data_IF_249507479681
#
_entry.id   IF_249507479681
#
_cell.length_a   1.000
_cell.length_b   1.000
_cell.length_c   1.000
_cell.angle_alpha   90.00
_cell.angle_beta   90.00
_cell.angle_gamma   90.00
#
_symmetry.space_group_name_H-M   'P 1'
#
loop_
_entity.id
_entity.type
_entity.pdbx_description
1 polymer ?
#
# COMPACT_ATOMS: atom_id res chain seq x y z
N UNK A 1 19.83 12.04 -1.92
CA UNK A 1 18.33 11.67 -0.91
C UNK A 1 18.63 10.15 -1.60
N UNK A 2 18.82 9.52 -0.36
CA UNK A 2 18.81 7.75 -1.27
C UNK A 2 17.07 7.72 -1.69
N UNK A 3 17.07 6.31 -3.17
CA UNK A 3 15.61 6.64 -3.03
C UNK A 3 14.62 5.42 -2.25
N UNK A 4 13.65 5.88 -2.64
CA UNK A 4 12.81 4.68 -1.09
C UNK A 4 12.28 3.56 -1.75
N UNK A 5 12.98 3.07 -2.63
CA UNK A 5 12.31 1.63 -3.32
C UNK A 5 13.38 1.17 -5.03
N UNK A 6 14.53 0.89 -5.20
CA UNK A 6 14.90 0.39 -6.17
C UNK A 6 14.87 -1.00 -6.50
N UNK A 7 13.53 -1.50 -7.74
CA UNK A 7 13.78 -2.48 -8.51
C UNK A 7 14.83 -2.42 -9.71
N UNK A 8 15.37 -3.54 -10.03
CA UNK A 8 16.73 -3.99 -10.87
C UNK A 8 16.28 -4.98 -11.48
N UNK A 9 15.60 -5.36 -12.45
CA UNK A 9 15.67 -6.11 -13.48
C UNK A 9 14.67 -7.29 -13.24
N UNK A 10 14.15 -6.82 -12.02
CA UNK A 10 13.29 -7.95 -11.51
C UNK A 10 12.01 -9.31 -12.10
N UNK A 11 12.77 -10.37 -12.06
CA UNK A 11 12.11 -11.45 -12.75
C UNK A 11 11.60 -12.85 -11.93
N UNK A 12 10.35 -13.14 -11.67
CA UNK A 12 9.32 -13.97 -10.83
C UNK A 12 8.88 -14.60 -11.95
N UNK A 13 8.61 -16.01 -11.98
CA UNK A 13 7.81 -17.29 -12.12
C UNK A 13 7.29 -17.87 -11.22
N UNK A 14 6.00 -18.46 -11.22
CA UNK A 14 5.34 -19.38 -10.14
C UNK A 14 5.56 -20.77 -10.56
N UNK A 15 5.54 -21.37 -9.97
CA UNK A 15 6.06 -23.31 -10.00
C UNK A 15 5.50 -24.04 -11.12
N UNK A 16 4.28 -23.15 -11.11
CA UNK A 16 3.18 -23.39 -12.63
C UNK A 16 3.96 -23.00 -13.92
N UNK A 17 5.33 -22.57 -13.86
CA UNK A 17 5.66 -21.76 -15.06
C UNK A 17 5.21 -20.23 -15.80
N UNK A 18 4.16 -19.98 -15.29
CA UNK A 18 3.77 -18.61 -14.84
C UNK A 18 4.19 -17.51 -14.96
N UNK A 19 5.00 -16.73 -15.63
CA UNK A 19 5.84 -15.71 -16.02
C UNK A 19 5.11 -14.64 -15.17
N UNK A 20 4.96 -14.18 -13.73
CA UNK A 20 4.41 -12.99 -12.96
C UNK A 20 5.10 -11.55 -13.24
N UNK A 21 6.80 -11.45 -13.28
CA UNK A 21 7.52 -10.66 -13.72
C UNK A 21 8.57 -10.81 -14.72
N UNK A 22 8.79 -9.87 -15.62
CA UNK A 22 9.90 -10.31 -16.72
C UNK A 22 10.37 -8.34 -16.57
N UNK A 23 12.02 -8.67 -16.36
CA UNK A 23 12.83 -7.47 -16.56
C UNK A 23 12.38 -6.50 -15.91
N UNK A 24 11.39 -6.18 -14.48
CA UNK A 24 10.53 -5.28 -13.95
C UNK A 24 11.91 -4.50 -13.53
N UNK A 25 11.89 -3.39 -14.08
CA UNK A 25 12.65 -2.19 -13.45
C UNK A 25 12.31 -0.81 -13.10
N UNK A 26 12.19 -0.20 -11.82
CA UNK A 26 11.60 1.24 -11.52
C UNK A 26 12.08 1.78 -10.63
N UNK A 27 12.32 3.05 -10.07
CA UNK A 27 12.60 3.38 -9.19
C UNK A 27 12.22 4.32 -8.43
N UNK A 28 11.64 4.55 -7.13
CA UNK A 28 10.63 5.31 -6.09
C UNK A 28 11.75 6.49 -5.54
N UNK A 29 12.03 7.52 -6.17
CA UNK A 29 13.08 8.41 -5.96
C UNK A 29 13.30 9.02 -4.72
N UNK A 30 11.71 8.93 -4.09
CA UNK A 30 11.56 9.92 -3.03
C UNK A 30 10.20 9.80 -2.00
N UNK A 31 9.70 10.06 -0.79
CA UNK A 31 8.71 9.66 0.00
C UNK A 31 7.67 9.95 -1.01
N UNK A 32 6.43 9.48 -0.42
CA UNK A 32 5.16 10.30 -1.52
C UNK A 32 4.34 9.04 -1.68
N UNK A 33 3.37 9.45 -2.01
CA UNK A 33 2.18 8.88 -2.88
C UNK A 33 2.54 8.02 -4.31
N UNK A 34 2.94 6.97 -4.55
CA UNK A 34 3.14 6.39 -5.82
C UNK A 34 2.13 5.05 -6.67
N UNK A 35 1.83 5.42 -7.38
CA UNK A 35 0.28 4.69 -7.84
C UNK A 35 0.93 3.39 -8.88
N UNK A 36 0.56 2.49 -8.95
CA UNK A 36 0.53 1.65 -10.42
C UNK A 36 -1.00 1.00 -10.90
N UNK A 37 -1.18 1.35 -11.89
CA UNK A 37 -2.41 0.53 -12.68
C UNK A 37 -1.93 -0.59 -13.65
N UNK A 38 -2.75 -1.15 -13.86
CA UNK A 38 -2.34 -2.33 -14.83
C UNK A 38 -3.66 -3.56 -15.06
N UNK A 39 -4.06 -4.10 -15.99
CA UNK A 39 -4.83 -5.11 -16.37
C UNK A 39 -4.64 -6.02 -15.14
N UNK A 40 -5.42 -7.55 -14.60
CA UNK A 40 -5.65 -8.23 -13.84
C UNK A 40 -4.51 -8.96 -14.66
N UNK A 41 -3.79 -10.24 -14.02
CA UNK A 41 -2.61 -10.67 -14.58
C UNK A 41 -0.94 -9.93 -14.48
N UNK A 42 -1.41 -8.77 -14.77
CA UNK A 42 -0.03 -7.85 -15.00
C UNK A 42 1.19 -7.96 -14.02
N UNK A 43 0.75 -8.59 -12.85
CA UNK A 43 1.98 -8.91 -11.84
C UNK A 43 2.35 -7.77 -10.74
N UNK A 44 1.03 -7.28 -10.52
CA UNK A 44 1.22 -6.08 -9.65
C UNK A 44 1.15 -6.94 -7.85
N UNK A 45 0.37 -7.27 -7.70
CA UNK A 45 0.24 -7.91 -6.38
C UNK A 45 1.21 -9.21 -6.29
N UNK A 46 2.19 -9.56 -7.59
CA UNK A 46 3.64 -10.86 -6.98
C UNK A 46 4.42 -9.14 -6.93
N UNK A 47 4.29 -8.45 -7.28
CA UNK A 47 5.34 -7.64 -7.37
C UNK A 47 5.50 -6.80 -5.75
N UNK A 48 4.52 -6.99 -5.10
CA UNK A 48 4.02 -5.91 -3.77
C UNK A 48 4.66 -7.33 -2.99
N UNK A 49 3.88 -8.94 -3.04
CA UNK A 49 4.05 -9.78 -2.42
C UNK A 49 6.20 -10.01 -2.26
N UNK A 50 6.68 -9.66 -3.76
CA UNK A 50 8.55 -9.45 -3.73
C UNK A 50 9.11 -8.57 -2.77
N UNK A 51 8.41 -7.29 -3.26
CA UNK A 51 8.88 -6.12 -2.11
C UNK A 51 8.98 -5.97 -0.83
N UNK A 52 8.06 -6.88 -0.63
CA UNK A 52 7.17 -7.12 1.15
C UNK A 52 8.22 -8.36 1.75
N UNK A 53 9.02 -9.15 0.56
CA UNK A 53 10.02 -9.98 1.12
C UNK A 53 8.76 -11.24 1.27
N UNK A 54 7.36 -11.22 0.70
CA UNK A 54 6.58 -12.60 0.88
C UNK A 54 7.14 -13.55 -0.14
N UNK A 55 8.10 -12.78 -1.09
CA UNK A 55 8.71 -13.87 -2.60
C UNK A 55 9.95 -13.64 -2.55
N UNK A 56 10.52 -14.89 -2.96
CA UNK A 56 11.80 -14.54 -3.39
C UNK A 56 12.08 -14.35 -4.73
N UNK A 57 13.13 -13.48 -5.70
CA UNK A 57 12.57 -13.29 -7.11
C UNK A 57 13.86 -14.22 -7.37
N UNK A 58 13.23 -14.29 -8.66
CA UNK A 58 14.24 -15.38 -9.57
C UNK A 58 15.26 -15.00 -10.18
N UNK A 59 15.64 -13.93 -10.04
CA UNK A 59 16.33 -12.93 -10.96
C UNK A 59 16.24 -11.29 -10.64
N UNK A 60 17.61 -10.48 -10.80
CA UNK A 60 17.35 -9.30 -10.87
C UNK A 60 17.27 -9.15 -8.97
N UNK A 61 17.57 -7.51 -8.85
CA UNK A 61 17.95 -6.78 -7.39
C UNK A 61 16.92 -6.06 -6.63
N UNK A 62 16.79 -5.97 -5.74
CA UNK A 62 15.67 -5.14 -4.63
C UNK A 62 16.28 -4.72 -3.97
N UNK A 63 16.21 -3.10 -3.54
CA UNK A 63 17.24 -2.40 -2.74
C UNK A 63 15.70 -1.36 -2.32
N UNK A 64 15.44 -2.08 -0.78
CA UNK A 64 14.47 -1.67 -0.33
C UNK A 64 14.89 -0.56 1.43
N UNK A 65 15.57 0.21 1.51
CA UNK A 65 15.88 0.48 2.68
C UNK A 65 15.32 0.71 4.05
N UNK A 66 13.98 0.72 3.39
CA UNK A 66 13.04 1.04 4.40
C UNK A 66 11.92 -0.29 4.92
N UNK A 67 11.38 -0.20 5.82
CA UNK A 67 11.15 -1.37 6.68
C UNK A 67 9.58 -1.20 5.63
N UNK A 68 9.19 -2.23 4.65
CA UNK A 68 8.04 -2.64 3.98
C UNK A 68 7.06 -2.96 5.15
N UNK A 69 5.59 -3.08 5.13
CA UNK A 69 4.26 -2.99 5.49
C UNK A 69 3.34 -3.51 4.42
N UNK A 70 2.82 -4.69 3.98
CA UNK A 70 1.72 -4.60 3.37
C UNK A 70 0.61 -5.28 3.73
N UNK A 71 -0.58 -3.87 2.97
CA UNK A 71 -1.87 -4.09 3.50
C UNK A 71 -2.73 -4.60 2.58
N UNK A 72 -3.31 -5.66 2.89
CA UNK A 72 -4.07 -6.21 1.37
C UNK A 72 -5.61 -5.91 1.28
N UNK A 73 -6.27 -6.50 0.14
CA UNK A 73 -7.20 -5.70 -0.67
C UNK A 73 -8.75 -5.85 0.11
N UNK A 74 -8.69 -6.71 0.72
CA UNK A 74 -9.35 -7.33 1.86
C UNK A 74 -9.14 -7.42 3.47
N UNK A 75 -9.20 -6.34 4.26
CA UNK A 75 -8.63 -6.79 5.41
C UNK A 75 -9.08 -7.57 6.87
N UNK A 76 -10.31 -8.01 6.36
CA UNK A 76 -10.66 -9.88 7.07
C UNK A 76 -9.61 -10.49 6.59
N UNK A 77 -8.71 -10.48 5.62
CA UNK A 77 -7.79 -11.97 5.46
C UNK A 77 -6.09 -11.47 6.31
N UNK A 78 -6.11 -10.14 7.27
CA UNK A 78 -5.05 -9.26 7.59
C UNK A 78 -5.71 -9.56 9.22
N UNK A 79 -6.74 -9.11 9.56
CA UNK A 79 -6.74 -8.62 11.23
C UNK A 79 -7.50 -10.27 11.51
N UNK A 80 -6.69 -10.40 12.77
CA UNK A 80 -6.73 -11.56 13.28
C UNK A 80 -7.41 -11.50 14.77
N UNK A 81 -7.10 -10.93 15.34
CA UNK A 81 -7.17 -10.69 16.82
C UNK A 81 -8.84 -10.24 16.92
N UNK A 82 -9.24 -10.85 18.09
CA UNK A 82 -10.74 -9.83 18.63
C UNK A 82 -11.21 -8.87 18.67
N UNK A 83 -10.08 -7.77 19.35
CA UNK A 83 -9.99 -6.21 19.40
C UNK A 83 -8.97 -5.28 18.77
N UNK A 84 -9.27 -4.18 18.51
CA UNK A 84 -8.33 -3.26 17.97
C UNK A 84 -7.37 -3.20 18.21
N UNK A 85 -7.46 -2.98 19.99
CA UNK A 85 -6.06 -2.98 20.29
C UNK A 85 -5.13 -4.31 20.46
N UNK A 86 -5.63 -5.00 20.46
CA UNK A 86 -4.83 -6.26 20.68
C UNK A 86 -4.19 -6.56 19.13
N UNK A 87 -4.80 -6.34 18.39
CA UNK A 87 -4.20 -6.37 16.76
C UNK A 87 -3.36 -5.32 16.31
N UNK A 88 -3.53 -3.55 16.93
CA UNK A 88 -2.23 -3.45 16.82
C UNK A 88 -1.10 -3.65 18.09
N UNK A 89 -1.46 -4.19 18.99
CA UNK A 89 -0.23 -4.38 19.93
C UNK A 89 0.83 -5.61 19.34
N UNK A 90 0.10 -6.68 18.70
CA UNK A 90 0.49 -8.11 18.07
C UNK A 90 1.89 -6.99 16.89
N UNK A 91 1.42 -6.43 15.90
CA UNK A 91 2.10 -5.32 15.70
C UNK A 91 3.52 -4.42 16.02
N UNK A 92 3.64 -4.42 16.86
CA UNK A 92 4.16 -3.68 17.72
C UNK A 92 5.88 -4.42 17.83
N UNK A 93 7.37 -3.32 17.71
CA UNK A 93 8.38 -4.15 17.74
C UNK A 93 8.46 -4.88 19.35
N UNK A 94 8.73 -5.93 19.41
CA UNK A 94 9.16 -6.74 20.68
C UNK A 94 9.63 -5.90 21.49
N UNK A 95 10.70 -5.55 21.02
CA UNK A 95 11.83 -4.43 22.01
C UNK A 95 11.31 -3.26 22.71
N UNK A 96 9.81 -2.85 22.59
CA UNK A 96 9.12 -1.66 22.62
C UNK A 96 8.70 -1.98 24.48
N UNK A 97 8.88 -1.00 25.51
CA UNK A 97 9.39 -1.50 26.72
C UNK A 97 7.58 -1.49 27.26
N UNK A 98 7.42 -2.30 28.06
CA UNK A 98 5.56 -2.42 28.14
C UNK A 98 4.52 -1.63 28.43
N UNK A 99 5.65 -0.50 29.48
CA UNK A 99 5.16 0.93 30.16
C UNK A 99 4.51 1.75 28.84
N UNK A 100 5.38 1.85 27.43
CA UNK A 100 5.31 2.53 26.79
C UNK A 100 4.35 1.89 25.46
N UNK A 101 3.86 0.32 25.25
CA UNK A 101 3.01 -0.25 24.59
C UNK A 101 1.57 0.28 24.55
N UNK A 102 0.94 0.53 25.11
CA UNK A 102 -0.60 0.70 25.47
C UNK A 102 -0.41 2.15 25.13
N UNK A 103 0.48 3.27 25.75
CA UNK A 103 0.61 4.44 24.65
C UNK A 103 0.83 4.61 22.88
N UNK A 104 1.29 3.66 22.59
CA UNK A 104 1.82 3.39 21.61
C UNK A 104 0.53 3.21 20.52
N UNK A 105 -0.41 2.02 21.12
CA UNK A 105 -1.34 1.31 20.61
C UNK A 105 -2.49 2.71 20.75
N UNK A 106 -2.93 3.57 21.41
CA UNK A 106 -3.44 4.56 21.21
C UNK A 106 -2.83 5.66 20.14
N UNK A 107 -1.82 5.90 20.23
CA UNK A 107 -1.21 7.14 19.24
C UNK A 107 -1.62 6.48 17.79
N UNK A 108 -1.10 5.07 17.13
CA UNK A 108 -1.27 4.45 15.97
C UNK A 108 -2.49 4.55 15.86
N UNK A 109 -4.04 3.91 16.36
CA UNK A 109 -5.26 4.44 16.45
C UNK A 109 -5.73 5.56 16.34
N UNK A 110 -5.05 7.12 16.99
CA UNK A 110 -5.52 7.74 16.69
C UNK A 110 -5.01 8.20 15.47
N UNK A 111 -4.01 8.36 15.07
CA UNK A 111 -3.30 8.77 13.67
C UNK A 111 -4.31 7.91 12.33
N UNK A 112 -4.83 6.98 12.38
CA UNK A 112 -5.86 6.40 11.42
C UNK A 112 -7.52 7.00 11.58
N UNK A 113 -7.34 7.82 12.89
CA UNK A 113 -8.95 8.16 12.85
C UNK A 113 -9.98 7.23 13.49
N UNK A 114 -9.27 6.63 14.41
CA UNK A 114 -10.04 5.23 15.60
C UNK A 114 -9.56 5.80 16.54
N UNK A 115 -9.29 6.44 17.41
CA UNK A 115 -9.36 7.38 19.03
C UNK A 115 -10.42 6.30 19.50
N UNK A 116 -10.11 5.85 20.85
CA UNK A 116 -11.10 5.15 21.86
C UNK A 116 -11.24 4.07 21.16
N UNK A 117 -11.16 3.45 20.26
CA UNK A 117 -11.89 2.15 19.54
C UNK A 117 -10.34 0.87 20.08
N UNK A 118 -10.13 1.14 21.31
CA UNK A 118 -9.14 0.24 21.67
C UNK A 118 -9.49 -1.53 22.05
N UNK A 119 -10.49 -1.18 22.58
CA UNK A 119 -11.21 -2.11 23.29
C UNK A 119 -12.48 -2.39 22.16
N UNK A 120 -13.03 -2.04 20.87
CA UNK A 120 -13.70 -2.35 20.26
C UNK A 120 -13.40 -3.62 19.70
N UNK A 121 -14.75 -4.84 19.21
CA UNK A 121 -13.89 -5.88 19.15
C UNK A 121 -14.13 -5.91 17.12
N UNK A 122 -12.94 -6.01 16.54
CA UNK A 122 -13.18 -5.70 15.09
C UNK A 122 -14.15 -6.61 14.34
N UNK A 123 -15.01 -7.24 14.40
CA UNK A 123 -16.18 -7.61 13.57
C UNK A 123 -17.53 -6.48 13.81
N UNK A 124 -17.19 -5.92 14.77
CA UNK A 124 -17.87 -4.38 14.89
C UNK A 124 -17.93 -3.61 13.52
N UNK A 125 -16.47 -3.53 13.20
CA UNK A 125 -16.36 -2.01 11.89
C UNK A 125 -16.92 -2.18 10.96
N UNK A 126 -16.93 -1.25 10.52
CA UNK A 126 -17.14 -0.84 9.07
C UNK A 126 -16.20 -1.13 7.89
N UNK A 127 -16.28 -1.90 6.70
CA UNK A 127 -15.24 -2.31 6.02
C UNK A 127 -13.98 -0.85 6.06
N UNK A 128 -14.66 0.09 5.97
CA UNK A 128 -13.62 1.76 5.87
C UNK A 128 -12.73 1.43 7.44
N UNK A 129 -13.22 1.56 8.43
CA UNK A 129 -12.53 1.29 9.69
C UNK A 129 -11.73 0.17 9.67
N UNK A 130 -11.83 -1.23 8.93
CA UNK A 130 -11.21 -2.16 9.13
C UNK A 130 -10.27 -1.96 8.35
N UNK A 131 -10.41 -1.34 7.28
CA UNK A 131 -9.09 -0.73 6.51
C UNK A 131 -8.15 -0.05 7.30
N UNK A 132 -8.44 0.84 7.93
CA UNK A 132 -7.81 1.96 8.75
C UNK A 132 -6.81 1.15 10.27
N UNK A 133 -7.86 0.40 10.60
CA UNK A 133 -6.86 -0.68 10.99
C UNK A 133 -5.80 -1.58 10.43
N UNK A 134 -6.43 -2.51 9.58
CA UNK A 134 -5.09 -2.54 8.94
C UNK A 134 -3.53 -1.77 8.46
N UNK A 135 -4.42 -0.55 7.65
CA UNK A 135 -3.08 0.52 7.80
C UNK A 135 -2.87 0.81 9.32
N UNK A 136 -3.31 0.83 10.89
CA UNK A 136 -2.69 0.88 11.65
C UNK A 136 -1.82 0.31 12.13
N UNK A 137 -1.78 -0.97 12.08
CA UNK A 137 -1.07 -2.30 11.97
C UNK A 137 0.31 -2.29 11.42
N UNK A 138 0.32 -1.72 10.19
CA UNK A 138 1.24 -1.29 9.54
C UNK A 138 2.40 -0.24 10.09
N UNK A 139 1.84 0.89 10.70
CA UNK A 139 2.11 2.19 11.19
C UNK A 139 2.95 1.75 12.46
N UNK A 140 2.15 0.63 13.03
CA UNK A 140 2.77 0.10 14.66
C UNK A 140 3.69 -0.84 14.86
N UNK A 141 3.74 -1.25 12.79
CA UNK A 141 5.39 -2.14 13.19
C UNK A 141 6.44 -1.59 12.52
N UNK A 142 6.57 0.08 12.59
CA UNK A 142 7.68 1.08 12.50
C UNK A 142 7.39 1.04 10.65
N UNK A 143 6.67 0.68 9.72
CA UNK A 143 6.81 0.62 8.47
C UNK A 143 6.84 2.05 7.78
N UNK A 144 8.28 2.02 7.22
CA UNK A 144 7.95 3.25 6.20
C UNK A 144 7.93 3.47 4.27
N UNK A 145 7.55 2.32 4.34
CA UNK A 145 7.28 1.49 2.86
C UNK A 145 5.59 0.93 3.05
N UNK A 146 4.70 1.51 2.88
CA UNK A 146 3.16 0.75 2.59
C UNK A 146 3.07 0.40 1.33
N UNK A 147 2.81 -0.61 1.53
CA UNK A 147 2.72 -1.37 0.00
C UNK A 147 1.06 -1.58 0.09
N UNK A 148 0.07 -1.03 -0.84
CA UNK A 148 -1.33 -1.37 -0.63
C UNK A 148 -1.45 -2.02 -1.91
N UNK A 149 -2.15 -3.28 -1.79
CA UNK A 149 -2.74 -3.81 -2.93
C UNK A 149 -4.72 -3.42 -2.84
N UNK A 150 -4.61 -2.88 -3.76
CA UNK A 150 -6.18 -1.84 -3.83
C UNK A 150 -7.16 -2.08 -2.61
N UNK A 151 -6.39 -0.68 -1.80
CA UNK A 151 -7.47 -0.72 -0.74
C UNK A 151 -8.57 -0.25 -0.54
N UNK A 152 -9.17 0.05 -1.53
CA UNK A 152 -10.42 0.66 -1.74
C UNK A 152 -11.23 0.10 -2.31
N UNK A 153 -10.86 -1.32 -2.83
CA UNK A 153 -11.78 -1.74 -4.29
C UNK A 153 -12.76 -2.54 -3.26
N UNK A 154 -12.97 -2.31 -1.93
CA UNK A 154 -14.33 -3.08 -1.58
C UNK A 154 -14.77 -1.73 -0.30
N UNK A 155 -14.92 -0.49 -0.71
CA UNK A 155 -15.67 0.33 0.08
C UNK A 155 -16.17 1.41 -0.08
N UNK A 156 -16.94 1.66 0.26
CA UNK A 156 -17.82 2.81 0.06
C UNK A 156 -17.35 3.74 -0.58
N UNK A 157 -17.99 5.14 -1.42
CA UNK A 157 -17.26 6.38 -1.50
C UNK A 157 -16.57 7.03 -0.14
N UNK A 158 -17.10 7.20 0.56
CA UNK A 158 -16.99 8.16 1.52
C UNK A 158 -15.63 7.19 2.34
N UNK A 159 -15.85 6.40 2.89
CA UNK A 159 -14.50 5.54 3.04
C UNK A 159 -13.35 5.38 2.18
N UNK A 160 -13.44 5.23 1.32
CA UNK A 160 -12.52 5.15 0.33
C UNK A 160 -11.45 6.51 0.24
N UNK A 161 -12.46 7.89 -0.36
CA UNK A 161 -11.95 9.38 0.10
C UNK A 161 -11.27 9.47 1.83
N UNK A 162 -11.59 8.48 2.97
CA UNK A 162 -11.16 8.78 4.33
C UNK A 162 -9.48 8.12 4.03
N UNK A 163 -9.84 6.91 3.87
CA UNK A 163 -8.50 6.03 3.36
C UNK A 163 -7.81 6.78 2.27
N UNK A 164 -7.86 7.38 1.44
CA UNK A 164 -7.11 8.76 0.16
C UNK A 164 -6.36 9.65 0.85
N UNK A 165 -7.74 9.98 1.93
CA UNK A 165 -6.56 11.15 2.70
C UNK A 165 -5.74 10.66 3.64
N UNK A 166 -5.92 9.74 4.63
CA UNK A 166 -5.12 9.29 5.41
C UNK A 166 -3.50 8.83 4.71
N UNK A 167 -3.75 8.17 3.63
CA UNK A 167 -2.14 7.88 3.05
C UNK A 167 -1.43 9.55 2.76
N UNK A 168 -2.55 10.13 2.13
CA UNK A 168 -1.75 11.46 1.56
C UNK A 168 -1.22 11.98 2.58
N UNK A 169 -1.89 12.29 3.68
CA UNK A 169 -1.31 13.08 4.58
C UNK A 169 -0.32 12.07 5.57
N UNK A 170 -0.19 11.04 5.51
CA UNK A 170 0.95 9.80 6.11
C UNK A 170 2.48 10.09 5.36
N UNK A 171 2.11 10.68 3.89
CA UNK A 171 3.22 10.53 2.85
C UNK A 171 3.64 12.07 3.25
N UNK A 172 2.91 12.95 3.31
CA UNK A 172 2.87 14.41 3.14
C UNK A 172 3.84 15.09 4.85
N UNK A 173 3.57 14.46 5.58
CA UNK A 173 4.18 14.69 7.27
C UNK A 173 6.04 15.41 6.97
N UNK A 174 5.78 16.47 7.49
CA UNK A 174 7.21 17.08 7.35
C UNK A 174 8.38 16.26 8.57
N UNK A 175 8.06 15.60 9.36
CA UNK A 175 8.66 14.94 10.39
C UNK A 175 8.37 13.12 9.82
N UNK A 176 9.38 12.40 9.03
CA UNK A 176 8.95 11.25 9.09
C UNK A 176 8.23 10.79 8.39
N UNK A 177 8.15 11.47 6.95
CA UNK A 177 7.04 10.93 5.88
C UNK A 177 6.71 8.99 5.45
N UNK A 178 5.96 8.87 4.81
CA UNK A 178 6.00 7.33 4.72
C UNK A 178 5.92 7.29 2.83
N UNK A 179 6.56 6.35 2.10
CA UNK A 179 5.98 6.06 1.23
C UNK A 179 5.15 4.94 0.87
N UNK A 180 4.27 5.17 -0.09
CA UNK A 180 3.24 4.65 0.00
C UNK A 180 3.42 3.75 -1.79
N UNK A 181 3.21 2.83 -2.26
CA UNK A 181 3.29 2.39 -3.33
C UNK A 181 1.74 1.30 -3.57
N UNK A 182 1.08 2.48 -4.38
CA UNK A 182 -0.65 1.39 -3.96
C UNK A 182 -0.92 1.30 -5.23
N UNK A 183 -1.94 -0.02 -5.50
CA UNK A 183 -2.34 -0.90 -6.96
C UNK A 183 -3.54 -0.34 -6.71
N UNK A 184 -4.04 0.07 -7.78
CA UNK A 184 -5.53 0.57 -7.96
C UNK A 184 -5.37 -0.01 -9.38
N UNK A 185 -7.04 0.10 -9.90
CA UNK A 185 -7.70 0.03 -11.17
C UNK A 185 -8.44 1.29 -11.48
N UNK A 186 -8.55 2.30 -10.09
CA UNK A 186 -9.51 3.13 -10.43
C UNK A 186 -9.01 4.26 -10.51
N UNK A 187 -9.29 4.95 -11.84
CA UNK A 187 -8.47 5.86 -12.63
C UNK A 187 -8.29 7.14 -11.66
N UNK A 188 -9.92 7.94 -11.34
CA UNK A 188 -9.82 8.32 -10.12
C UNK A 188 -9.24 8.93 -9.06
N UNK A 189 -8.01 8.38 -8.56
CA UNK A 189 -7.36 7.77 -7.34
C UNK A 189 -5.99 8.40 -8.15
N UNK A 190 -5.87 8.65 -9.32
CA UNK A 190 -4.68 8.73 -9.54
C UNK A 190 -4.36 9.83 -9.46
N UNK A 191 -5.00 11.39 -9.33
CA UNK A 191 -5.18 12.35 -8.83
C UNK A 191 -4.67 12.78 -7.94
N UNK A 192 -4.39 12.07 -6.79
CA UNK A 192 -4.26 11.74 -5.19
C UNK A 192 -2.38 11.63 -5.64
N UNK A 193 -1.94 11.06 -6.20
CA UNK A 193 -0.46 10.55 -6.67
C UNK A 193 0.89 11.67 -6.53
N UNK A 194 1.89 11.51 -6.41
CA UNK A 194 2.76 12.08 -6.96
C UNK A 194 3.61 11.49 -7.75
N UNK A 195 3.29 10.48 -8.35
CA UNK A 195 3.57 9.69 -9.63
C UNK A 195 2.63 8.46 -9.61
N UNK A 196 2.60 8.23 -11.18
CA UNK A 196 1.83 6.69 -11.28
C UNK A 196 2.66 5.97 -12.77
N UNK A 197 2.62 5.08 -12.72
CA UNK A 197 2.80 4.13 -13.90
C UNK A 197 2.26 2.86 -13.96
N UNK A 198 1.69 2.40 -15.46
CA UNK A 198 1.33 1.26 -15.77
C UNK A 198 2.14 0.08 -15.54
N UNK A 199 1.63 -0.95 -15.79
CA UNK A 199 2.05 -2.00 -15.41
C UNK A 199 1.65 -2.90 -16.22
N UNK A 200 2.45 -3.53 -17.23
CA UNK A 200 2.18 -4.52 -17.96
C UNK A 200 2.70 -5.39 -18.48
N UNK A 201 2.40 -7.19 -18.23
CA UNK A 201 3.24 -7.66 -18.27
C UNK A 201 4.34 -8.41 -17.75
N UNK A 202 4.32 -8.07 -16.81
CA UNK A 202 5.29 -8.66 -15.66
C UNK A 202 6.45 -6.73 -15.52
N UNK A 203 5.64 -5.64 -16.19
CA UNK A 203 6.87 -4.81 -16.19
C UNK A 203 6.10 -3.47 -16.16
N UNK A 204 6.89 -2.32 -15.56
CA UNK A 204 6.87 -1.18 -14.76
C UNK A 204 6.88 0.09 -15.74
N UNK A 205 5.60 1.02 -16.58
CA UNK A 205 6.39 1.72 -17.28
C UNK A 205 6.74 3.13 -16.24
N UNK A 206 7.23 4.07 -17.38
CA UNK A 206 7.77 5.16 -16.65
C UNK A 206 6.29 5.95 -15.77
N UNK A 207 7.44 6.48 -14.83
CA UNK A 207 6.72 7.61 -13.69
C UNK A 207 6.29 8.50 -14.67
N UNK A 208 4.65 9.00 -14.07
CA UNK A 208 4.29 10.34 -14.99
C UNK A 208 3.35 10.92 -14.39
N UNK A 209 2.86 12.00 -14.48
CA UNK A 209 1.89 12.73 -13.48
C UNK A 209 0.54 11.50 -13.76
N UNK A 210 -0.18 11.26 -12.53
CA UNK A 210 -1.48 11.19 -12.21
C UNK A 210 -2.51 11.63 -12.94
N UNK A 211 -2.61 12.50 -13.78
CA UNK A 211 -3.64 12.97 -14.50
C UNK A 211 -3.62 12.68 -15.70
N UNK A 212 -2.31 12.45 -16.16
CA UNK A 212 -1.47 12.69 -17.73
C UNK A 212 -2.18 10.72 -17.69
N UNK A 213 -1.79 10.38 -16.98
CA UNK A 213 -2.02 9.06 -17.08
C UNK A 213 -3.52 8.39 -17.23
N UNK A 214 -3.99 9.26 -16.44
CA UNK A 214 -5.68 8.81 -16.37
C UNK A 214 -6.48 9.31 -17.73
N UNK A 215 -5.86 10.73 -18.40
CA UNK A 215 -6.28 10.94 -19.63
C UNK A 215 -6.13 10.26 -20.66
N UNK A 216 -4.69 8.85 -20.57
CA UNK A 216 -4.06 8.54 -21.51
C UNK A 216 -4.98 6.78 -21.55
N UNK A 217 -5.46 6.79 -20.04
CA UNK A 217 -5.95 5.18 -20.00
C UNK A 217 -7.98 5.48 -19.70
N UNK A 218 -8.26 6.28 -19.59
CA UNK A 218 -9.87 6.75 -20.28
C UNK A 218 -10.18 6.97 -21.43
N UNK A 219 -10.95 5.73 -21.43
CA UNK A 219 -11.55 5.68 -23.06
C UNK A 219 -12.36 7.34 -23.52
N UNK A 220 -11.59 7.35 -24.41
CA UNK A 220 -11.95 9.08 -25.15
C UNK A 220 -13.47 8.89 -24.79
N UNK A 221 -14.10 9.99 -24.16
CA UNK A 221 -15.10 9.96 -23.90
C UNK A 221 -15.80 10.81 -25.25
N UNK A 222 -16.64 10.11 -26.38
CA UNK A 222 -16.90 10.55 -27.55
C UNK A 222 -16.47 10.56 -29.02
N UNK A 223 -16.28 9.72 -29.50
CA UNK A 223 -16.59 9.91 -30.80
C UNK A 223 -17.87 9.59 -31.20
N UNK A 224 -18.86 10.63 -30.97
CA UNK A 224 -20.29 10.78 -31.48
C UNK A 224 -19.78 11.49 -33.10
N UNK A 225 -19.95 10.50 -34.37
CA UNK A 225 -19.94 10.87 -35.40
C UNK A 225 -20.86 9.71 -36.15
#
# INVERSE_FOLDING_TARGET
>A
MEPSLVVDQLGFAWPTGHSALNHCSFTIPRPGLWMLVGGNGSGKSTLLRLIAGLLTPGRGRLQRPLKPALVFQNPDHQLLLPSCGSEIELALPEQLPAAQRLARVEQVLEQVGLSGFRKRPIHSLSGGQKQRLAIAGALASEALLLLLDEPTALLDETSQLEVLRLIRDLCDRPNQPITALWITHRLEELRWCDGAARMERGSVGPWQRGQDLERTLSPLAGGKG
#
